data_IF_855469195255
#
_entry.id   IF_855469195255
#
_cell.length_a   1.000
_cell.length_b   1.000
_cell.length_c   1.000
_cell.angle_alpha   90.00
_cell.angle_beta   90.00
_cell.angle_gamma   90.00
#
_symmetry.space_group_name_H-M   'P 1'
#
loop_
_entity.id
_entity.type
_entity.pdbx_description
1 polymer ?
#
# COMPACT_ATOMS: atom_id res chain seq x y z
N UNK A 1 11.45 -22.38 23.15
CA UNK A 1 11.80 -22.81 22.37
C UNK A 1 12.95 -22.38 21.48
N UNK A 2 13.83 -21.65 21.54
CA UNK A 2 14.89 -21.28 20.43
C UNK A 2 14.97 -22.44 19.43
N UNK A 3 14.16 -21.90 18.40
CA UNK A 3 14.51 -22.51 17.00
C UNK A 3 16.00 -21.92 16.22
N UNK A 4 16.87 -22.89 16.36
CA UNK A 4 18.56 -22.34 15.56
C UNK A 4 18.15 -22.22 13.91
N UNK A 5 18.83 -21.64 13.69
CA UNK A 5 18.49 -21.36 12.10
C UNK A 5 18.33 -22.63 10.99
N UNK A 6 17.31 -22.54 10.71
CA UNK A 6 16.62 -23.57 9.95
C UNK A 6 16.62 -23.28 8.31
N UNK A 7 17.23 -23.65 7.63
CA UNK A 7 17.12 -23.75 6.06
C UNK A 7 15.62 -23.85 5.72
N UNK A 8 15.83 -22.77 4.59
CA UNK A 8 14.11 -22.25 3.90
C UNK A 8 13.85 -23.64 2.83
N UNK A 9 12.48 -24.06 3.15
CA UNK A 9 11.87 -25.39 2.12
C UNK A 9 11.85 -26.10 3.16
N UNK A 10 12.70 -26.34 4.13
CA UNK A 10 12.79 -27.38 5.08
C UNK A 10 11.35 -27.73 5.88
N UNK A 11 11.24 -29.24 6.67
CA UNK A 11 10.27 -29.55 7.77
C UNK A 11 10.81 -29.70 8.68
N UNK A 12 9.97 -28.55 9.77
CA UNK A 12 10.29 -28.82 11.09
C UNK A 12 9.31 -30.17 12.00
N UNK A 13 9.71 -30.82 12.30
CA UNK A 13 9.02 -31.87 12.81
C UNK A 13 8.81 -32.19 14.65
N UNK A 14 7.96 -31.53 15.26
CA UNK A 14 7.64 -31.65 16.27
C UNK A 14 6.90 -32.98 17.26
N UNK A 15 7.70 -33.63 18.18
CA UNK A 15 6.71 -34.78 18.54
C UNK A 15 5.88 -34.27 20.29
N UNK A 16 5.10 -33.76 20.17
CA UNK A 16 4.94 -33.55 21.64
C UNK A 16 4.32 -34.79 22.22
N UNK A 17 4.66 -34.92 23.35
CA UNK A 17 4.27 -36.29 24.19
C UNK A 17 3.59 -35.85 25.36
N UNK A 18 2.16 -36.39 25.64
CA UNK A 18 1.53 -36.11 26.31
C UNK A 18 1.89 -37.18 27.75
N UNK A 19 2.05 -36.56 28.93
CA UNK A 19 2.81 -37.62 29.84
C UNK A 19 1.62 -37.38 31.19
N UNK A 20 1.11 -38.21 31.71
CA UNK A 20 1.27 -38.71 33.18
C UNK A 20 2.11 -39.37 33.90
N UNK A 21 2.51 -38.64 35.12
CA UNK A 21 3.55 -39.58 35.98
C UNK A 21 4.28 -39.73 35.26
N UNK A 22 5.22 -38.99 34.48
CA UNK A 22 5.93 -39.64 33.37
C UNK A 22 5.69 -40.52 32.45
N UNK A 23 4.42 -41.33 32.66
CA UNK A 23 4.92 -42.24 31.53
C UNK A 23 4.30 -41.42 30.19
N UNK A 24 4.63 -41.54 29.42
CA UNK A 24 3.62 -41.04 28.13
C UNK A 24 3.04 -42.04 27.49
N UNK A 25 1.25 -41.00 27.65
CA UNK A 25 0.16 -42.25 27.09
C UNK A 25 -0.16 -41.63 25.30
N UNK A 26 0.22 -40.26 25.01
CA UNK A 26 -0.03 -40.36 23.32
C UNK A 26 1.16 -39.26 23.12
N UNK A 27 1.93 -39.81 21.77
CA UNK A 27 2.75 -39.15 21.33
C UNK A 27 1.75 -38.43 19.90
N UNK A 28 1.86 -37.02 19.50
CA UNK A 28 1.25 -36.25 18.41
C UNK A 28 2.89 -35.82 17.54
N UNK A 29 2.58 -36.05 16.50
CA UNK A 29 4.10 -35.53 15.02
C UNK A 29 3.07 -34.04 15.05
N UNK A 30 3.82 -33.17 15.09
CA UNK A 30 3.27 -31.64 14.10
C UNK A 30 4.47 -31.70 13.39
N UNK A 31 4.22 -31.28 11.99
CA UNK A 31 4.95 -30.71 11.11
C UNK A 31 4.92 -29.60 10.57
N UNK A 32 5.70 -28.36 10.92
CA UNK A 32 5.90 -27.28 10.31
C UNK A 32 6.57 -27.12 9.29
N UNK A 33 6.02 -26.69 8.20
CA UNK A 33 7.03 -26.08 6.52
C UNK A 33 7.21 -24.62 7.11
N UNK A 34 8.90 -24.69 6.78
CA UNK A 34 9.28 -23.61 6.71
C UNK A 34 9.44 -22.71 5.60
N UNK A 35 8.71 -22.27 5.23
CA UNK A 35 9.00 -21.72 3.26
C UNK A 35 10.13 -21.53 2.94
N UNK A 36 10.33 -21.63 1.65
CA UNK A 36 11.56 -21.46 0.87
C UNK A 36 11.82 -19.49 0.65
N UNK A 37 13.26 -19.89 0.49
CA UNK A 37 13.17 -17.74 0.84
C UNK A 37 13.56 -16.95 -0.09
N UNK A 38 13.01 -17.87 -1.40
CA UNK A 38 12.73 -17.53 -2.69
C UNK A 38 10.83 -17.31 -2.80
N UNK A 39 10.60 -16.52 -2.00
CA UNK A 39 8.83 -16.92 -2.15
C UNK A 39 8.62 -16.03 -3.46
N UNK A 40 8.41 -16.15 -4.76
CA UNK A 40 7.77 -16.24 -5.86
C UNK A 40 6.17 -16.68 -5.83
N UNK A 41 5.26 -16.20 -4.47
CA UNK A 41 4.24 -17.08 -4.72
C UNK A 41 3.06 -15.56 -3.81
N UNK A 42 2.14 -15.34 -4.41
CA UNK A 42 1.24 -14.43 -4.29
C UNK A 42 0.80 -14.18 -2.60
N UNK A 43 0.46 -13.04 -1.60
CA UNK A 43 0.20 -13.36 -0.46
C UNK A 43 -1.66 -13.53 -1.02
N UNK A 44 -1.40 -14.35 0.55
CA UNK A 44 -3.20 -15.00 0.56
C UNK A 44 -4.11 -14.30 0.60
N UNK A 45 -5.16 -14.64 -0.07
CA UNK A 45 -6.54 -13.73 0.13
C UNK A 45 -5.99 -13.42 1.90
N UNK A 46 -6.68 -11.85 1.52
CA UNK A 46 -7.17 -11.44 3.38
C UNK A 46 -8.75 -12.36 3.30
N UNK A 47 -9.48 -11.86 4.43
CA UNK A 47 -10.47 -12.47 5.17
C UNK A 47 -11.60 -12.09 4.42
N UNK A 48 -11.75 -10.89 3.26
CA UNK A 48 -12.24 -10.58 2.06
C UNK A 48 -12.36 -11.28 0.73
N UNK A 49 -11.15 -11.51 0.26
CA UNK A 49 -10.89 -12.27 -0.76
C UNK A 49 -9.93 -11.79 -1.69
N UNK A 50 -9.35 -10.16 -1.36
CA UNK A 50 -8.21 -9.96 -2.08
C UNK A 50 -7.09 -10.41 -1.78
N UNK A 51 -6.22 -10.58 -3.20
CA UNK A 51 -5.18 -11.45 -3.30
C UNK A 51 -4.06 -10.00 -3.79
N UNK A 52 -2.23 -10.38 -3.28
CA UNK A 52 -1.78 -9.71 -3.47
C UNK A 52 -0.56 -10.33 -4.46
N UNK A 53 -0.50 -9.81 -5.39
CA UNK A 53 0.58 -9.89 -6.24
C UNK A 53 1.84 -8.80 -6.46
N UNK A 54 3.30 -9.31 -6.57
CA UNK A 54 4.24 -8.70 -6.72
C UNK A 54 4.73 -8.70 -8.38
N UNK A 55 6.08 -8.17 -8.57
CA UNK A 55 6.52 -8.46 -9.65
C UNK A 55 7.44 -9.99 -9.29
N UNK A 56 7.60 -9.85 -8.77
CA UNK A 56 8.67 -11.56 -8.34
C UNK A 56 7.53 -13.02 -8.52
N UNK A 57 6.56 -12.71 -8.99
CA UNK A 57 5.15 -13.69 -8.40
C UNK A 57 5.22 -13.88 -10.28
N UNK A 58 6.36 -14.93 -10.80
CA UNK A 58 7.17 -15.15 -12.03
C UNK A 58 5.88 -16.32 -12.26
N UNK A 59 5.09 -17.26 -12.00
CA UNK A 59 4.47 -18.15 -12.32
C UNK A 59 2.96 -17.61 -12.13
N UNK A 60 2.75 -16.79 -11.85
CA UNK A 60 0.81 -16.21 -11.89
C UNK A 60 0.76 -15.69 -12.86
N UNK A 61 -0.31 -15.60 -13.76
CA UNK A 61 -0.91 -14.47 -15.09
C UNK A 61 -1.01 -13.08 -14.09
N UNK A 62 -1.52 -13.22 -12.98
CA UNK A 62 -1.76 -11.79 -12.28
C UNK A 62 -1.19 -11.32 -11.98
N UNK A 63 0.69 -11.23 -12.03
CA UNK A 63 1.83 -10.86 -11.76
C UNK A 63 2.11 -9.22 -12.26
N UNK A 64 1.82 -7.72 -11.97
CA UNK A 64 2.42 -7.09 -12.35
C UNK A 64 3.47 -7.18 -12.61
N UNK A 65 3.61 -6.10 -14.25
CA UNK A 65 4.94 -6.25 -14.81
C UNK A 65 4.87 -4.35 -14.66
N UNK A 66 6.11 -3.67 -14.16
CA UNK A 66 6.35 -2.27 -14.29
C UNK A 66 6.48 -2.24 -15.03
N UNK A 67 5.49 -1.03 -15.88
CA UNK A 67 5.43 -0.45 -16.97
C UNK A 67 5.26 1.76 -16.10
N UNK A 68 5.84 2.28 -15.99
CA UNK A 68 5.67 3.60 -15.32
C UNK A 68 5.19 4.61 -16.63
N UNK A 69 4.63 5.38 -16.08
CA UNK A 69 3.42 6.48 -16.62
C UNK A 69 4.10 7.72 -15.81
N UNK A 70 4.49 8.24 -17.00
CA UNK A 70 5.03 9.46 -16.03
C UNK A 70 4.12 10.54 -15.85
N UNK A 71 3.68 10.91 -14.99
CA UNK A 71 2.78 12.28 -15.11
C UNK A 71 2.74 13.64 -14.58
N UNK A 72 4.62 13.63 -14.55
CA UNK A 72 4.80 15.13 -14.04
C UNK A 72 5.28 15.78 -15.11
N UNK A 73 4.68 16.95 -15.90
CA UNK A 73 4.64 18.06 -16.88
C UNK A 73 6.72 18.12 -16.71
N UNK A 74 7.25 18.05 -15.83
CA UNK A 74 8.57 18.42 -15.79
C UNK A 74 9.51 17.31 -16.30
N UNK A 75 9.22 16.25 -16.07
CA UNK A 75 9.89 15.38 -15.90
C UNK A 75 9.25 14.13 -17.82
N UNK A 76 7.83 15.35 -18.41
CA UNK A 76 7.86 14.70 -19.47
C UNK A 76 6.31 13.40 -19.64
N UNK A 77 5.44 14.12 -18.34
CA UNK A 77 4.22 13.87 -18.58
C UNK A 77 3.33 14.74 -18.86
N UNK A 78 2.36 14.66 -19.57
CA UNK A 78 1.01 14.73 -20.35
C UNK A 78 -0.22 14.62 -19.88
N UNK A 79 -1.02 15.70 -20.21
CA UNK A 79 -2.16 15.64 -19.55
C UNK A 79 -3.17 14.61 -18.67
N UNK A 80 -2.15 15.43 -17.49
CA UNK A 80 -2.50 15.34 -16.29
C UNK A 80 -3.09 16.61 -15.71
N UNK A 81 -4.48 16.38 -14.37
CA UNK A 81 -4.73 17.38 -12.98
C UNK A 81 -2.96 17.34 -12.06
N UNK A 82 -2.59 18.79 -12.02
CA UNK A 82 -1.66 19.16 -10.97
C UNK A 82 -2.55 19.42 -9.75
N UNK A 83 -1.89 18.99 -8.53
CA UNK A 83 -2.37 19.19 -7.50
C UNK A 83 -0.97 19.52 -6.37
N UNK A 84 -1.19 21.21 -5.82
CA UNK A 84 -0.04 21.09 -5.36
C UNK A 84 -0.89 21.35 -3.08
N UNK A 85 -0.09 20.13 -2.70
CA UNK A 85 -0.64 20.10 -1.39
C UNK A 85 0.50 20.37 -0.58
N UNK A 86 -0.44 20.84 0.76
CA UNK A 86 0.47 21.46 1.80
C UNK A 86 0.98 20.41 2.52
N UNK A 87 1.95 20.56 3.83
CA UNK A 87 2.03 19.36 4.69
C UNK A 87 0.81 19.42 5.41
N UNK A 88 0.60 17.76 5.61
CA UNK A 88 -0.96 17.45 6.37
C UNK A 88 -1.88 17.76 5.46
N UNK A 89 -2.04 17.85 4.00
CA UNK A 89 -3.30 18.38 3.30
C UNK A 89 -3.80 17.29 2.89
N UNK A 90 -4.67 17.85 1.85
CA UNK A 90 -5.16 16.32 0.95
C UNK A 90 -5.93 17.01 0.05
N UNK A 91 -6.90 16.43 -0.89
CA UNK A 91 -7.34 16.39 -2.15
C UNK A 91 -8.60 15.55 -2.65
N UNK A 92 -9.93 15.96 -2.47
CA UNK A 92 -10.85 15.30 -2.81
C UNK A 92 -11.13 15.74 -4.17
N UNK A 93 -11.01 13.95 -4.81
CA UNK A 93 -10.78 13.85 -6.56
C UNK A 93 -12.21 12.88 -6.87
N UNK A 94 -13.08 13.09 -8.40
CA UNK A 94 -14.20 12.80 -8.40
C UNK A 94 -13.03 11.37 -9.51
N UNK A 95 -13.83 9.88 -9.30
CA UNK A 95 -13.33 9.16 -10.13
C UNK A 95 -14.14 9.00 -11.70
N UNK A 96 -13.01 8.88 -12.58
CA UNK A 96 -13.77 8.76 -13.81
C UNK A 96 -14.58 7.62 -13.99
N UNK A 97 -14.79 6.82 -13.46
CA UNK A 97 -15.48 6.05 -13.40
C UNK A 97 -15.99 5.20 -12.11
N UNK A 98 -17.06 4.71 -11.69
CA UNK A 98 -16.96 4.01 -10.34
C UNK A 98 -16.13 2.59 -10.09
N UNK A 99 -15.58 3.01 -8.85
CA UNK A 99 -14.75 1.91 -8.03
C UNK A 99 -14.92 0.81 -7.01
N UNK A 100 -15.40 -0.09 -6.97
CA UNK A 100 -16.01 -1.15 -6.35
C UNK A 100 -15.27 -1.52 -5.16
N UNK A 101 -14.74 -0.93 -3.92
CA UNK A 101 -13.84 -1.71 -2.81
C UNK A 101 -14.02 -2.00 -1.68
N UNK A 102 -14.01 -3.47 -1.56
CA UNK A 102 -14.49 -4.48 0.02
C UNK A 102 -15.84 -4.34 -0.34
N UNK A 103 -16.29 -4.62 -1.63
CA UNK A 103 -18.02 -4.46 -2.07
C UNK A 103 -18.48 -3.31 -2.12
N UNK A 104 -17.86 -2.61 -1.26
CA UNK A 104 -18.79 -1.00 -1.47
C UNK A 104 -18.03 0.07 -2.60
N UNK A 105 -19.30 0.71 -3.19
CA UNK A 105 -19.07 1.41 -4.89
C UNK A 105 -18.94 2.91 -4.37
N UNK A 106 -17.95 3.44 -4.46
CA UNK A 106 -17.16 4.62 -4.73
C UNK A 106 -17.33 5.74 -5.87
N UNK A 107 -17.25 6.42 -6.19
CA UNK A 107 -17.08 7.57 -6.96
C UNK A 107 -16.28 8.85 -6.55
N UNK A 108 -15.76 8.85 -5.48
CA UNK A 108 -14.44 9.64 -5.23
C UNK A 108 -13.22 8.99 -4.42
N UNK A 109 -12.66 9.39 -4.46
CA UNK A 109 -11.21 9.62 -3.60
C UNK A 109 -10.49 10.52 -2.98
N UNK A 110 -10.11 10.76 -1.88
CA UNK A 110 -9.24 11.42 -1.14
C UNK A 110 -7.69 11.07 -1.57
N UNK A 111 -6.93 11.91 -1.49
CA UNK A 111 -5.93 11.82 -1.85
C UNK A 111 -4.85 12.94 -0.97
N UNK A 112 -4.28 12.28 0.48
CA UNK A 112 -3.31 13.08 1.27
C UNK A 112 -1.85 13.52 0.59
N UNK A 113 -1.54 14.76 0.88
CA UNK A 113 -0.13 14.99 0.80
C UNK A 113 0.84 13.28 1.37
N UNK A 114 0.57 13.24 2.46
CA UNK A 114 1.46 11.82 3.51
C UNK A 114 1.24 10.62 2.73
N UNK A 115 1.06 10.79 1.59
CA UNK A 115 0.89 9.22 0.72
C UNK A 115 0.21 8.23 0.37
N UNK A 116 -1.06 8.37 0.69
CA UNK A 116 -1.83 7.51 1.18
C UNK A 116 -3.46 8.59 0.23
N UNK A 117 -4.24 7.38 0.12
CA UNK A 117 -5.52 7.50 -0.25
C UNK A 117 -6.76 6.95 0.41
N UNK A 118 -8.42 7.77 0.30
CA UNK A 118 -8.99 6.89 0.89
C UNK A 118 -9.68 7.25 0.37
N UNK A 119 -10.95 5.99 -0.38
CA UNK A 119 -12.27 5.98 -0.88
C UNK A 119 -13.39 6.84 0.13
N UNK A 120 -13.41 6.75 1.38
CA UNK A 120 -14.29 7.68 2.21
C UNK A 120 -13.80 9.45 2.37
N UNK A 121 -14.38 9.97 2.98
CA UNK A 121 -14.12 11.50 3.07
C UNK A 121 -13.04 11.35 4.37
N UNK A 122 -12.17 11.75 4.74
CA UNK A 122 -11.42 12.20 5.67
C UNK A 122 -11.18 13.35 5.67
N UNK A 123 -11.17 13.90 6.80
CA UNK A 123 -10.88 15.35 7.54
C UNK A 123 -9.29 15.60 8.10
N UNK A 124 -8.67 13.93 8.47
CA UNK A 124 -7.64 13.99 9.04
C UNK A 124 -6.68 13.74 8.47
N UNK A 125 -5.68 14.86 8.36
CA UNK A 125 -3.97 14.26 7.27
C UNK A 125 -2.91 13.71 8.37
N UNK A 126 -3.04 12.89 8.79
CA UNK A 126 -1.71 12.25 9.65
C UNK A 126 -0.78 11.65 8.74
N UNK A 127 0.02 12.27 8.88
CA UNK A 127 1.90 11.38 8.32
C UNK A 127 2.04 9.78 9.77
N UNK A 128 1.47 9.70 10.60
CA UNK A 128 2.01 8.95 11.74
C UNK A 128 1.88 7.27 10.95
N UNK A 129 3.06 6.37 11.14
CA UNK A 129 2.58 5.44 10.70
C UNK A 129 2.37 4.18 11.73
N UNK A 130 0.78 4.13 11.88
CA UNK A 130 0.07 3.25 12.67
C UNK A 130 -0.21 1.97 12.15
N UNK A 131 -0.11 1.23 13.10
CA UNK A 131 -1.07 -0.40 12.01
C UNK A 131 -2.28 0.27 11.52
N UNK A 132 -2.05 -0.61 10.24
CA UNK A 132 -3.70 -0.56 9.28
C UNK A 132 -4.51 -1.61 9.84
N UNK A 133 -5.57 -2.22 9.79
CA UNK A 133 -6.97 -0.76 10.06
C UNK A 133 -6.47 -0.16 11.66
N UNK A 134 -6.46 1.23 11.63
CA UNK A 134 -6.64 1.87 12.89
C UNK A 134 -7.96 3.10 13.37
N UNK A 135 -7.79 2.88 14.68
CA UNK A 135 -9.26 3.16 15.38
C UNK A 135 -10.04 4.86 14.38
N UNK A 136 -8.82 5.79 14.60
CA UNK A 136 -8.84 7.20 14.06
C UNK A 136 -8.41 7.48 12.89
N UNK A 137 -7.72 6.18 11.96
CA UNK A 137 -7.28 6.89 11.05
C UNK A 137 -8.41 6.78 9.54
N UNK A 138 -7.78 6.62 8.28
CA UNK A 138 -8.51 6.85 7.22
C UNK A 138 -9.35 5.65 7.24
N UNK A 139 -10.72 5.49 6.48
CA UNK A 139 -11.07 4.09 6.23
C UNK A 139 -11.01 4.07 4.86
N UNK A 140 -11.42 2.89 4.49
CA UNK A 140 -10.80 2.23 2.83
C UNK A 140 -10.01 2.71 2.49
N UNK A 141 -8.74 2.70 3.00
CA UNK A 141 -7.63 3.19 3.02
C UNK A 141 -6.76 2.59 1.80
N UNK A 142 -5.83 2.95 1.22
CA UNK A 142 -4.60 2.10 0.19
C UNK A 142 -3.78 3.56 0.56
N UNK A 143 -2.38 2.66 1.44
CA UNK A 143 -1.18 2.96 1.33
C UNK A 143 -0.04 2.47 0.67
N UNK A 144 0.22 3.32 -0.44
CA UNK A 144 1.49 2.65 -0.84
C UNK A 144 2.64 2.99 -0.41
N UNK A 145 2.59 4.60 0.16
CA UNK A 145 3.90 4.47 0.94
C UNK A 145 3.71 5.83 1.81
N UNK A 146 2.84 5.43 2.72
CA UNK A 146 1.87 6.28 3.97
C UNK A 146 3.48 6.77 4.43
N UNK A 147 3.49 8.06 4.76
CA UNK A 147 4.90 8.68 5.13
C UNK A 147 4.10 10.19 5.64
N UNK A 148 5.05 10.90 6.01
CA UNK A 148 5.34 12.02 6.67
C UNK A 148 6.04 12.94 5.37
N UNK A 149 5.14 13.00 4.59
CA UNK A 149 5.78 14.13 3.18
C UNK A 149 5.66 15.56 3.20
N UNK A 150 6.73 16.20 2.94
CA UNK A 150 6.93 17.77 3.32
C UNK A 150 6.63 18.57 2.38
N UNK A 151 6.22 19.41 2.47
CA UNK A 151 6.85 21.11 2.08
C UNK A 151 8.02 21.70 2.85
N UNK A 152 8.77 22.60 1.88
CA UNK A 152 9.97 23.53 2.67
C UNK A 152 9.75 24.67 2.07
N UNK A 153 9.76 25.58 3.22
CA UNK A 153 10.18 26.41 2.89
C UNK A 153 11.55 26.82 3.56
N UNK A 154 12.49 26.91 2.37
CA UNK A 154 14.26 26.69 2.72
C UNK A 154 14.69 27.69 3.11
N UNK A 155 13.72 29.23 3.42
CA UNK A 155 14.67 30.52 3.70
C UNK A 155 13.45 30.36 5.09
N UNK A 156 12.77 30.36 5.65
CA UNK A 156 11.93 30.48 6.50
C UNK A 156 11.03 31.77 6.77
N UNK A 157 10.64 32.38 5.07
CA UNK A 157 10.05 33.67 5.12
C UNK A 157 8.47 33.70 4.66
N UNK A 158 7.86 32.22 5.40
CA UNK A 158 6.77 31.91 4.91
C UNK A 158 6.19 31.82 3.71
N UNK A 159 6.70 31.63 2.87
CA UNK A 159 6.22 31.22 1.72
C UNK A 159 7.05 29.29 1.03
N UNK A 160 6.53 28.73 0.85
CA UNK A 160 6.71 26.96 0.55
C UNK A 160 7.39 27.55 -0.84
N UNK A 161 8.85 26.64 -0.86
CA UNK A 161 9.42 27.21 -1.86
C UNK A 161 9.23 25.38 -2.44
N UNK A 162 8.71 24.64 -2.06
CA UNK A 162 8.62 22.95 -2.64
C UNK A 162 7.51 22.15 -2.06
N UNK A 163 6.23 22.01 -2.95
CA UNK A 163 5.13 21.38 -2.55
C UNK A 163 4.97 19.98 -2.85
N UNK A 164 4.37 19.48 -1.96
CA UNK A 164 4.25 17.85 -2.25
C UNK A 164 2.71 18.37 -3.54
N UNK A 165 3.64 17.50 -4.58
CA UNK A 165 2.89 17.37 -6.05
C UNK A 165 2.31 15.92 -6.17
N UNK A 166 1.12 16.13 -6.30
CA UNK A 166 0.27 14.92 -6.60
C UNK A 166 -0.39 15.37 -8.07
N UNK A 167 -0.52 14.65 -8.79
CA UNK A 167 -0.70 14.36 -10.56
C UNK A 167 -1.76 13.24 -10.58
N UNK A 168 -2.65 13.75 -11.39
CA UNK A 168 -4.29 12.57 -11.78
C UNK A 168 -4.26 12.57 -13.18
N UNK A 169 -4.39 11.20 -13.75
CA UNK A 169 -4.61 11.35 -15.06
C UNK A 169 -6.06 9.96 -15.28
N UNK A 170 -6.65 10.11 -16.11
CA UNK A 170 -7.85 8.70 -16.85
C UNK A 170 -6.95 8.62 -18.03
N UNK A 171 -6.15 7.23 -18.00
CA UNK A 171 -5.90 7.05 -19.33
C UNK A 171 -6.79 5.98 -19.59
N UNK A 172 -7.89 6.63 -20.36
CA UNK A 172 -9.35 5.88 -21.23
C UNK A 172 -8.69 4.84 -21.77
N UNK A 173 -7.87 5.23 -23.01
CA UNK A 173 -8.01 3.58 -23.77
C UNK A 173 -7.24 2.39 -22.55
N UNK A 174 -7.01 2.87 -21.67
CA UNK A 174 -6.46 1.66 -20.91
C UNK A 174 -7.44 1.29 -19.54
N UNK A 175 -8.38 1.98 -19.68
CA UNK A 175 -9.35 2.11 -19.19
C UNK A 175 -8.63 2.22 -17.08
N UNK A 176 -7.75 2.92 -17.10
CA UNK A 176 -7.44 3.35 -15.80
C UNK A 176 -7.01 4.58 -15.16
N UNK A 177 -7.35 4.71 -13.91
CA UNK A 177 -7.10 5.90 -13.27
C UNK A 177 -5.74 6.25 -12.37
N UNK A 178 -5.00 6.82 -13.05
CA UNK A 178 -3.36 7.06 -12.09
C UNK A 178 -3.18 8.12 -11.00
N UNK A 179 -2.80 8.47 -10.38
CA UNK A 179 -2.23 9.12 -9.10
C UNK A 179 -0.74 8.97 -8.78
N UNK A 180 -0.04 9.99 -8.91
CA UNK A 180 0.81 9.95 -8.95
C UNK A 180 1.50 11.11 -7.57
N UNK A 181 2.00 10.71 -6.70
CA UNK A 181 3.09 11.74 -5.72
C UNK A 181 4.82 11.42 -6.70
N UNK A 182 4.80 12.73 -7.52
CA UNK A 182 6.28 13.29 -7.93
C UNK A 182 6.88 13.76 -7.43
N UNK A 183 8.21 13.24 -6.56
CA UNK A 183 9.43 13.79 -6.16
C UNK A 183 8.79 14.36 -4.73
N UNK A 184 8.02 13.77 -4.11
CA UNK A 184 7.60 14.15 -2.58
C UNK A 184 8.69 14.43 -1.59
N UNK A 185 9.14 14.83 -0.99
CA UNK A 185 9.97 15.25 -0.08
C UNK A 185 9.90 14.65 1.23
N UNK A 186 10.54 13.30 2.06
CA UNK A 186 10.37 12.46 3.36
C UNK A 186 10.71 14.04 4.16
N UNK A 187 9.51 14.46 4.91
CA UNK A 187 10.25 15.05 6.19
C UNK A 187 11.02 14.72 7.14
N UNK A 188 11.42 13.71 7.21
CA UNK A 188 12.82 13.31 8.24
C UNK A 188 14.01 13.30 8.07
N UNK A 189 14.03 14.03 6.17
CA UNK A 189 15.41 14.47 6.21
C UNK A 189 15.18 15.75 5.10
N UNK A 190 14.15 16.03 4.80
CA UNK A 190 13.71 16.75 3.91
C UNK A 190 14.43 17.17 2.47
N UNK A 191 15.15 16.03 2.17
CA UNK A 191 16.36 15.68 1.12
C UNK A 191 16.00 14.89 0.26
N UNK A 192 15.39 13.44 0.70
CA UNK A 192 15.24 12.36 -0.04
C UNK A 192 13.82 12.43 -0.72
N UNK A 193 13.49 12.29 -2.31
CA UNK A 193 12.41 12.38 -3.09
C UNK A 193 11.69 11.24 -3.11
N UNK A 194 10.35 10.68 -2.88
CA UNK A 194 10.07 9.81 -3.26
C UNK A 194 8.82 9.85 -4.43
N UNK A 195 8.89 8.92 -5.40
CA UNK A 195 8.26 8.96 -6.39
C UNK A 195 7.64 7.56 -7.05
N UNK A 196 6.10 7.49 -6.91
CA UNK A 196 5.17 6.36 -6.23
C UNK A 196 3.76 6.55 -7.27
N UNK A 197 3.21 5.40 -7.38
CA UNK A 197 1.54 5.82 -8.36
C UNK A 197 0.94 4.75 -7.33
N UNK A 198 -0.25 4.94 -7.76
CA UNK A 198 -1.86 4.05 -7.27
C UNK A 198 -1.93 3.99 -8.50
N UNK A 199 -2.47 2.60 -9.03
CA UNK A 199 -3.60 3.06 -10.44
C UNK A 199 -4.89 1.83 -10.06
N UNK A 200 -5.82 2.32 -10.38
CA UNK A 200 -7.17 1.98 -10.17
C UNK A 200 -7.80 1.83 -11.51
N UNK A 201 -8.40 0.54 -11.65
CA UNK A 201 -8.41 0.13 -13.09
C UNK A 201 -10.22 0.00 -12.96
N UNK A 202 -11.03 0.48 -14.30
CA UNK A 202 -12.06 0.58 -14.55
C UNK A 202 -13.25 -1.25 -14.76
N UNK A 203 -13.54 -1.51 -13.52
CA UNK A 203 -14.21 -3.02 -13.72
C UNK A 203 -15.15 -3.07 -14.94
N UNK A 204 -15.31 -1.87 -16.17
CA UNK A 204 -16.20 -2.35 -16.89
C UNK A 204 -14.70 -2.85 -17.50
N UNK A 205 -13.65 -2.37 -17.86
CA UNK A 205 -12.59 -3.10 -19.26
C UNK A 205 -11.95 -4.24 -19.03
N UNK A 206 -11.67 -4.28 -16.90
CA UNK A 206 -11.21 -5.41 -16.49
C UNK A 206 -11.84 -6.08 -15.23
N UNK A 207 -13.00 -7.12 -15.57
CA UNK A 207 -13.55 -7.42 -14.37
C UNK A 207 -12.97 -8.77 -13.69
N UNK A 208 -13.11 -8.62 -12.30
CA UNK A 208 -12.83 -9.37 -11.25
C UNK A 208 -14.00 -10.14 -11.17
N UNK A 209 -13.55 -11.48 -10.49
CA UNK A 209 -14.55 -12.44 -10.19
C UNK A 209 -15.50 -11.84 -9.21
N UNK A 210 -15.10 -11.30 -7.99
CA UNK A 210 -16.00 -10.25 -7.23
C UNK A 210 -16.51 -9.20 -7.28
N UNK A 211 -16.17 -8.37 -8.57
CA UNK A 211 -16.35 -7.87 -9.14
C UNK A 211 -16.02 -6.15 -8.29
N UNK A 212 -15.06 -6.73 -7.74
CA UNK A 212 -14.15 -5.63 -6.65
C UNK A 212 -13.24 -5.12 -8.09
N UNK A 213 -12.24 -3.48 -7.74
CA UNK A 213 -11.60 -3.35 -8.39
C UNK A 213 -10.31 -3.69 -8.18
N UNK A 214 -9.39 -3.54 -9.34
CA UNK A 214 -8.07 -4.37 -9.42
C UNK A 214 -7.47 -2.94 -8.75
N UNK A 215 -6.36 -2.79 -8.46
CA UNK A 215 -5.35 -1.75 -7.85
C UNK A 215 -3.95 -2.23 -7.95
N UNK A 216 -3.21 -1.35 -8.31
CA UNK A 216 -1.51 -1.53 -8.90
C UNK A 216 -0.99 -0.02 -8.01
N UNK A 217 0.01 -0.79 -7.42
CA UNK A 217 1.32 0.42 -7.20
C UNK A 217 2.30 0.34 -7.68
N UNK A 218 2.72 1.00 -8.27
CA UNK A 218 4.62 1.50 -8.69
C UNK A 218 5.16 1.90 -7.90
N UNK A 219 6.82 1.99 -7.70
CA UNK A 219 7.66 2.54 -7.38
C UNK A 219 8.19 3.20 -8.35
N UNK A 220 8.87 4.16 -8.49
CA UNK A 220 9.76 4.63 -9.51
C UNK A 220 11.03 4.82 -9.15
N UNK A 221 11.14 5.52 -7.94
CA UNK A 221 12.28 5.77 -6.81
C UNK A 221 11.51 5.66 -5.12
N UNK A 222 12.19 5.19 -4.42
CA UNK A 222 12.13 5.45 -2.93
C UNK A 222 13.41 5.38 -2.11
N UNK A 223 13.66 5.72 -1.33
CA UNK A 223 14.78 5.99 -0.76
C UNK A 223 14.61 6.45 0.77
N UNK A 224 13.15 5.82 1.68
CA UNK A 224 13.37 5.80 2.95
C UNK A 224 14.22 5.32 3.85
N UNK A 225 14.98 6.62 4.12
CA UNK A 225 15.74 6.57 5.40
C UNK A 225 15.64 6.95 7.10
N UNK A 226 14.47 6.85 6.78
CA UNK A 226 13.46 7.13 8.59
C UNK A 226 14.21 5.63 9.17
N UNK A 227 14.17 5.88 10.44
CA UNK A 227 15.35 4.73 11.61
C UNK A 227 14.10 5.26 12.70
N UNK A 228 13.29 5.89 12.77
CA UNK A 228 12.11 5.39 13.79
C UNK A 228 11.07 5.20 13.33
N UNK A 229 10.09 4.39 14.92
CA UNK A 229 9.34 3.67 14.37
C UNK A 229 7.66 4.85 13.94
N UNK A 230 8.06 5.94 14.31
CA UNK A 230 6.89 7.37 13.86
C UNK A 230 7.34 7.42 12.83
N UNK A 231 8.25 7.56 11.56
CA UNK A 231 8.34 7.56 10.53
C UNK A 231 8.62 6.54 9.24
N UNK A 232 8.55 5.02 9.67
CA UNK A 232 8.63 4.26 9.18
C UNK A 232 7.86 4.01 8.32
N UNK A 233 7.72 3.88 6.68
CA UNK A 233 6.96 3.48 5.69
C UNK A 233 5.84 2.51 5.95
N UNK A 234 4.68 2.78 5.88
CA UNK A 234 3.34 1.83 5.84
C UNK A 234 3.21 1.37 4.45
N UNK A 235 3.18 -0.09 3.83
CA UNK A 235 2.62 -0.36 2.94
C UNK A 235 1.28 -1.40 2.71
N UNK A 236 0.56 -0.72 2.68
CA UNK A 236 -1.33 -1.65 3.11
C UNK A 236 -2.36 -1.02 2.68
N UNK A 237 -3.23 -1.95 2.29
CA UNK A 237 -4.37 -1.62 2.30
C UNK A 237 -5.21 -2.06 3.17
N UNK A 238 -6.39 -1.59 3.80
CA UNK A 238 -7.02 -2.10 4.88
C UNK A 238 -8.89 -1.37 4.50
N UNK A 239 -9.27 -2.33 5.36
CA UNK A 239 -10.76 -2.25 5.14
C UNK A 239 -11.20 -2.35 6.41
N UNK A 240 -12.67 -1.10 6.59
CA UNK A 240 -13.24 -0.99 7.72
C UNK A 240 -14.10 -2.21 8.32
N UNK A 241 -14.32 -3.48 7.62
CA UNK A 241 -14.90 -4.56 7.55
C UNK A 241 -13.96 -5.18 8.84
N UNK A 242 -13.05 -5.34 8.70
CA UNK A 242 -11.70 -6.30 9.83
C UNK A 242 -12.48 -5.47 11.30
N UNK A 243 -12.48 -4.43 11.49
CA UNK A 243 -13.08 -3.51 12.79
C UNK A 243 -14.22 -4.62 13.90
N UNK A 244 -14.95 -4.98 12.52
CA UNK A 244 -16.39 -5.63 13.54
C UNK A 244 -16.31 -6.72 13.96
N UNK A 245 -15.15 -8.06 13.73
CA UNK A 245 -14.74 -8.74 14.17
C UNK A 245 -14.06 -9.44 15.43
N UNK A 246 -13.38 -8.30 16.12
CA UNK A 246 -12.85 -8.42 17.34
C UNK A 246 -13.65 -8.84 18.40
#
# INVERSE_FOLDING_TARGET
>A
IELGDVAPGSDITFLINMKKNDDTFHTQEVVLHVPPTEIFYPVAPDNYGYWAYDNTDTGFEQRPDFNWIELDPNHGGEGASHYQLDDDDHVRVDLPFGFKYYGNDYDQITISSNGWTSFEMCEIDYFWNMSIPMYMGPKAMLAPFSDDLETIDSNDDGNIDTWVNVYTRYDQPEGRFIIEWSRALNGYDEVTEETFQVILYDEAEISTQSGDGIIEFQYLDINDVDVTKNYSCLLYTSDAADEERG
#
